data_IF_643800136323
#
_entry.id   IF_643800136323
#
_cell.length_a   1.000
_cell.length_b   1.000
_cell.length_c   1.000
_cell.angle_alpha   90.00
_cell.angle_beta   90.00
_cell.angle_gamma   90.00
#
_symmetry.space_group_name_H-M   'P 1'
#
loop_
_entity.id
_entity.type
_entity.pdbx_description
1 polymer ?
#
# COMPACT_ATOMS: atom_id res chain seq x y z
N UNK A 1 13.74 -15.09 6.97
CA UNK A 1 12.80 -15.20 6.55
C UNK A 1 12.42 -16.27 5.66
N UNK A 2 10.99 -16.92 5.57
CA UNK A 2 10.40 -17.77 4.69
C UNK A 2 10.02 -16.79 3.37
N UNK A 3 9.64 -17.70 2.15
CA UNK A 3 9.55 -16.88 1.15
C UNK A 3 7.80 -17.59 0.81
N UNK A 4 7.08 -16.80 0.38
CA UNK A 4 5.67 -18.08 -0.28
C UNK A 4 5.99 -18.40 -1.69
N UNK A 5 5.15 -19.18 -1.83
CA UNK A 5 4.73 -19.76 -3.03
C UNK A 5 4.05 -19.78 -4.06
N UNK A 6 3.75 -20.22 -5.05
CA UNK A 6 2.87 -19.45 -6.42
C UNK A 6 1.20 -19.49 -5.43
N UNK A 7 1.13 -20.94 -4.63
CA UNK A 7 -0.07 -21.11 -4.05
C UNK A 7 -0.70 -20.54 -2.94
N UNK A 8 0.23 -19.49 -2.30
CA UNK A 8 0.34 -18.26 -1.22
C UNK A 8 -0.17 -16.89 -1.91
N UNK A 9 0.50 -17.11 -3.55
CA UNK A 9 -0.23 -15.89 -4.57
C UNK A 9 -1.39 -15.89 -4.89
N UNK A 10 -1.95 -17.50 -4.86
CA UNK A 10 -3.03 -17.52 -5.75
C UNK A 10 -4.25 -17.20 -4.55
N UNK A 11 -3.76 -17.58 -3.39
CA UNK A 11 -4.48 -16.90 -1.94
C UNK A 11 -4.85 -16.23 -1.75
N UNK A 12 -3.79 -15.39 -1.91
CA UNK A 12 -3.54 -13.72 -1.47
C UNK A 12 -4.77 -13.23 -2.79
N UNK A 13 -4.51 -13.93 -3.72
CA UNK A 13 -5.52 -12.71 -5.16
C UNK A 13 -6.75 -13.41 -4.64
N UNK A 14 -7.44 -14.40 -4.40
CA UNK A 14 -8.98 -15.12 -4.02
C UNK A 14 -9.65 -14.22 -2.79
N UNK A 15 -8.51 -13.73 -1.72
CA UNK A 15 -8.85 -13.01 -0.61
C UNK A 15 -8.95 -11.16 -0.85
N UNK A 16 -7.87 -11.16 -2.23
CA UNK A 16 -8.29 -9.88 -2.46
C UNK A 16 -9.33 -9.92 -3.12
N UNK A 17 -9.90 -10.78 -4.45
CA UNK A 17 -11.29 -10.83 -4.97
C UNK A 17 -12.04 -10.58 -4.05
N UNK A 18 -12.68 -11.35 -2.83
CA UNK A 18 -13.62 -11.60 -1.97
C UNK A 18 -13.96 -10.29 -1.58
N UNK A 19 -12.71 -9.71 -0.79
CA UNK A 19 -12.54 -8.17 -0.01
C UNK A 19 -13.18 -7.51 -0.92
N UNK A 20 -12.77 -7.51 -2.09
CA UNK A 20 -13.25 -6.01 -3.18
C UNK A 20 -14.70 -6.13 -3.52
N UNK A 21 -15.64 -7.24 -3.51
CA UNK A 21 -17.12 -7.09 -3.34
C UNK A 21 -17.95 -6.49 -2.46
N UNK A 22 -16.86 -6.35 -1.26
CA UNK A 22 -17.29 -5.12 -0.33
C UNK A 22 -16.55 -3.88 -0.21
N UNK A 23 -14.90 -3.93 0.10
CA UNK A 23 -14.61 -2.48 0.03
C UNK A 23 -14.18 -1.65 -0.96
N UNK A 24 -14.29 -2.11 -2.45
CA UNK A 24 -14.63 -1.71 -3.33
C UNK A 24 -16.13 -0.55 -3.48
N UNK A 25 -16.75 -0.54 -2.93
CA UNK A 25 -17.86 -0.14 -2.21
C UNK A 25 -18.34 1.09 -0.81
N UNK A 26 -16.90 0.49 -0.13
CA UNK A 26 -17.01 1.45 0.47
C UNK A 26 -16.68 3.36 0.70
N UNK A 27 -17.27 3.69 1.72
CA UNK A 27 -17.37 4.96 1.34
C UNK A 27 -16.34 6.02 1.56
N UNK A 28 -15.49 6.76 1.39
CA UNK A 28 -14.57 7.85 1.32
C UNK A 28 -14.19 8.03 2.37
N UNK A 29 -15.21 8.16 3.19
CA UNK A 29 -15.06 8.66 5.28
C UNK A 29 -14.84 7.44 5.62
N UNK A 30 -15.26 6.26 5.44
CA UNK A 30 -14.95 4.93 5.75
C UNK A 30 -13.11 4.76 5.92
N UNK A 31 -12.60 5.20 4.76
CA UNK A 31 -11.12 4.80 3.87
C UNK A 31 -10.63 6.29 4.50
N UNK A 32 -10.89 7.73 4.77
CA UNK A 32 -9.99 8.00 5.51
C UNK A 32 -9.65 8.07 6.62
N UNK A 33 -11.34 7.33 7.44
CA UNK A 33 -11.00 7.15 8.95
C UNK A 33 -10.30 5.84 9.29
N UNK A 34 -9.48 4.69 8.27
CA UNK A 34 -8.80 3.83 8.41
C UNK A 34 -7.38 4.81 8.23
N UNK A 35 -7.24 5.13 6.99
CA UNK A 35 -6.02 6.02 6.35
C UNK A 35 -5.54 6.64 7.97
N UNK A 36 -6.64 7.55 8.44
CA UNK A 36 -6.05 8.20 9.91
C UNK A 36 -5.61 7.55 10.90
N UNK A 37 -6.48 6.43 11.16
CA UNK A 37 -6.12 5.46 12.08
C UNK A 37 -4.66 4.64 11.63
N UNK A 38 -4.25 4.56 10.85
CA UNK A 38 -3.07 3.96 10.07
C UNK A 38 -1.76 4.61 10.27
N UNK A 39 -1.71 6.16 10.20
CA UNK A 39 -1.07 7.58 10.01
C UNK A 39 -0.85 7.42 11.61
N UNK A 40 -2.17 7.36 12.55
CA UNK A 40 -1.28 7.50 13.64
C UNK A 40 -0.45 6.41 14.41
N UNK A 41 -0.97 5.26 14.27
CA UNK A 41 -0.27 3.95 14.25
C UNK A 41 0.98 3.63 13.83
N UNK A 42 1.46 4.41 12.25
CA UNK A 42 2.95 4.84 12.00
C UNK A 42 3.36 5.61 12.70
N UNK A 43 2.91 7.10 13.06
CA UNK A 43 3.48 7.66 13.97
C UNK A 43 4.34 7.57 15.41
N UNK A 44 3.29 6.53 16.03
CA UNK A 44 3.29 5.73 17.23
C UNK A 44 4.72 4.71 17.18
N UNK A 45 4.28 4.13 15.77
CA UNK A 45 5.57 3.08 15.56
C UNK A 45 6.56 3.56 14.51
N UNK A 46 7.09 4.66 15.01
CA UNK A 46 8.15 5.33 13.70
C UNK A 46 9.77 4.83 14.18
N UNK A 47 9.93 4.65 14.84
CA UNK A 47 11.33 3.57 15.66
C UNK A 47 11.69 2.11 15.01
N UNK A 48 10.55 1.31 15.04
CA UNK A 48 10.05 -0.17 14.63
C UNK A 48 10.45 0.16 13.11
N UNK A 49 9.79 0.91 11.87
CA UNK A 49 9.84 1.23 10.96
C UNK A 49 11.88 1.80 10.59
N UNK A 50 11.87 2.77 11.52
CA UNK A 50 13.59 3.38 11.24
C UNK A 50 13.80 1.98 11.56
N UNK A 51 13.83 1.33 12.69
CA UNK A 51 15.01 0.06 12.95
C UNK A 51 15.43 -0.63 11.84
N UNK A 52 14.08 -1.08 11.28
CA UNK A 52 14.06 -2.39 10.39
C UNK A 52 14.64 -2.20 8.91
N UNK A 53 14.34 -0.45 8.59
CA UNK A 53 15.22 -0.19 7.47
C UNK A 53 16.65 0.09 7.58
N UNK A 54 17.43 0.66 9.17
CA UNK A 54 18.58 0.69 9.32
C UNK A 54 18.88 -1.08 9.38
N UNK A 55 18.41 -1.69 9.57
CA UNK A 55 18.85 -3.34 9.81
C UNK A 55 18.75 -4.19 8.14
N UNK A 56 17.98 -3.51 7.23
CA UNK A 56 17.76 -4.31 5.97
C UNK A 56 18.72 -3.50 5.04
N UNK A 57 18.91 -2.26 5.17
CA UNK A 57 19.37 -1.75 4.30
C UNK A 57 20.63 -0.79 4.45
N UNK A 58 21.16 -1.26 5.91
CA UNK A 58 22.51 -0.48 6.39
C UNK A 58 22.22 1.16 6.16
N UNK A 59 21.32 1.95 6.12
CA UNK A 59 20.89 2.88 6.36
C UNK A 59 21.61 3.97 7.44
N UNK A 60 22.52 5.09 7.40
CA UNK A 60 22.54 5.76 8.65
C UNK A 60 21.72 5.85 9.64
N UNK A 61 21.06 6.11 11.15
CA UNK A 61 20.22 6.39 11.65
C UNK A 61 19.18 7.86 11.17
N UNK A 62 20.22 8.68 10.73
CA UNK A 62 19.36 9.83 10.51
C UNK A 62 18.74 9.99 9.72
N UNK A 63 19.55 9.15 8.48
CA UNK A 63 18.71 9.21 6.56
C UNK A 63 17.83 8.47 6.96
N UNK A 64 17.70 7.11 7.34
CA UNK A 64 16.62 6.12 8.01
C UNK A 64 15.51 6.78 8.50
N UNK A 65 15.95 7.65 9.62
CA UNK A 65 14.51 7.88 10.71
C UNK A 65 13.68 9.28 9.46
N UNK A 66 15.01 10.28 9.54
CA UNK A 66 14.25 11.40 8.83
C UNK A 66 13.82 12.02 7.89
N UNK A 67 14.44 10.68 6.56
CA UNK A 67 14.06 10.68 5.30
C UNK A 67 13.33 9.24 4.80
N UNK A 68 13.56 8.33 4.78
CA UNK A 68 12.99 6.73 4.42
C UNK A 68 11.84 6.82 5.23
N UNK A 69 11.79 6.82 6.72
CA UNK A 69 10.50 6.36 8.00
C UNK A 69 9.65 7.87 7.35
N UNK A 70 10.52 8.97 7.48
CA UNK A 70 9.75 10.79 6.72
C UNK A 70 9.31 10.58 5.65
N UNK A 71 9.08 10.37 4.88
CA UNK A 71 8.65 9.95 3.35
C UNK A 71 7.39 8.89 3.14
N UNK A 72 7.28 8.33 3.84
CA UNK A 72 6.29 7.20 3.75
C UNK A 72 4.97 7.58 5.10
N UNK A 73 5.67 8.29 6.06
CA UNK A 73 4.84 9.08 6.37
C UNK A 73 4.28 10.80 5.97
N UNK A 74 4.99 10.67 4.90
CA UNK A 74 4.55 12.14 4.39
C UNK A 74 3.76 11.58 2.95
N UNK A 75 4.14 10.96 2.41
CA UNK A 75 3.05 10.49 1.75
C UNK A 75 1.89 9.95 1.98
N UNK A 76 1.86 9.27 3.02
CA UNK A 76 0.22 8.54 3.64
C UNK A 76 -0.52 10.33 4.02
N UNK A 77 -0.04 11.30 4.68
CA UNK A 77 -0.66 12.50 5.09
C UNK A 77 -0.94 13.02 3.41
N UNK A 78 -0.19 13.39 2.81
CA UNK A 78 -0.76 13.42 1.60
C UNK A 78 -1.92 13.14 0.78
N UNK A 79 -1.95 11.74 0.69
CA UNK A 79 -2.93 11.03 -0.27
C UNK A 79 -4.23 11.30 0.87
N UNK A 80 -4.67 11.06 2.14
CA UNK A 80 -5.45 11.27 2.83
C UNK A 80 -5.99 12.83 2.88
N UNK A 81 -4.81 13.97 2.51
CA UNK A 81 -5.42 15.21 2.12
C UNK A 81 -6.20 15.14 0.99
N UNK A 82 -5.54 14.12 -0.37
CA UNK A 82 -6.06 14.60 -1.77
C UNK A 82 -7.48 13.55 -1.57
N UNK A 83 -7.30 12.88 -0.63
CA UNK A 83 -8.80 11.80 -0.52
C UNK A 83 -10.21 12.40 -0.02
N UNK A 84 -9.98 13.73 0.89
CA UNK A 84 -10.50 14.65 1.80
C UNK A 84 -10.74 15.39 0.25
N UNK A 85 -10.32 15.75 -0.54
CA UNK A 85 -10.81 16.68 -1.13
C UNK A 85 -10.92 16.26 -3.38
N UNK A 86 -10.98 15.24 -3.16
CA UNK A 86 -11.15 14.41 -4.48
C UNK A 86 -12.95 13.61 -4.30
N UNK A 87 -13.69 14.72 -5.61
CA UNK A 87 -14.94 14.33 -5.71
C UNK A 87 -14.98 12.41 -6.51
N UNK A 88 -15.05 11.57 -6.40
CA UNK A 88 -15.37 10.31 -7.26
C UNK A 88 -16.26 10.26 -8.49
N UNK A 89 -17.46 11.45 -8.15
CA UNK A 89 -18.56 11.65 -8.73
C UNK A 89 -18.29 13.36 -9.23
N UNK A 90 -19.11 13.55 -10.34
CA UNK A 90 -19.00 15.41 -10.79
C UNK A 90 -19.45 15.18 -11.80
N UNK A 91 -20.38 16.39 -12.60
CA UNK A 91 -20.77 16.36 -13.97
C UNK A 91 -19.43 16.49 -14.94
N UNK A 92 -20.38 16.05 -16.02
CA UNK A 92 -19.22 15.56 -16.92
C UNK A 92 -18.76 16.91 -17.46
N UNK A 93 -19.53 18.43 -17.76
CA UNK A 93 -19.30 19.23 -17.66
C UNK A 93 -20.72 20.07 -18.81
N UNK A 94 -20.24 21.38 -19.02
CA UNK A 94 -21.57 22.46 -19.34
C UNK A 94 -22.53 21.32 -20.52
N UNK A 95 -21.71 21.36 -21.22
CA UNK A 95 -22.26 20.39 -22.79
C UNK A 95 -22.78 19.33 -22.39
N UNK A 96 -22.94 18.50 -21.11
CA UNK A 96 -23.61 17.27 -20.91
C UNK A 96 -23.70 17.42 -19.05
N UNK A 97 -24.90 18.30 -19.05
CA UNK A 97 -25.30 18.16 -17.71
C UNK A 97 -26.41 17.30 -17.01
N UNK A 98 -26.88 16.43 -17.81
CA UNK A 98 -27.58 15.27 -17.62
C UNK A 98 -26.07 14.20 -17.28
N UNK A 99 -24.81 14.38 -17.59
CA UNK A 99 -24.13 13.06 -17.53
C UNK A 99 -23.30 13.11 -16.49
N UNK A 100 -22.37 12.55 -15.55
CA UNK A 100 -21.55 12.48 -14.59
C UNK A 100 -20.53 11.61 -15.31
N UNK A 101 -19.12 12.05 -14.88
CA UNK A 101 -18.01 11.22 -14.79
C UNK A 101 -17.95 10.60 -13.31
N UNK A 102 -17.95 9.57 -13.51
CA UNK A 102 -17.45 8.46 -11.93
C UNK A 102 -16.20 7.98 -12.44
N UNK A 103 -15.77 8.21 -10.88
CA UNK A 103 -14.19 6.82 -10.55
C UNK A 103 -14.51 6.03 -10.00
N UNK A 104 -14.16 5.27 -10.37
CA UNK A 104 -14.57 3.92 -9.59
C UNK A 104 -13.03 3.15 -9.02
N UNK A 105 -12.82 2.25 -8.31
CA UNK A 105 -11.70 1.23 -8.16
C UNK A 105 -11.50 0.16 -9.14
N UNK A 106 -10.39 0.37 -9.40
CA UNK A 106 -9.57 -0.40 -10.51
C UNK A 106 -9.88 -2.29 -10.41
N UNK A 107 -10.28 -2.54 -8.51
CA UNK A 107 -9.86 -3.83 -8.44
C UNK A 107 -9.22 -4.46 -7.91
N UNK A 108 -8.33 -5.43 -7.93
CA UNK A 108 -7.32 -6.43 -6.97
C UNK A 108 -5.73 -5.57 -8.00
N UNK A 109 -5.18 -5.33 -7.47
CA UNK A 109 -4.08 -4.20 -7.29
C UNK A 109 -2.64 -5.43 -7.35
N UNK A 110 -1.85 -5.83 -7.87
CA UNK A 110 0.11 -6.19 -7.77
C UNK A 110 0.45 -5.29 -7.15
N UNK A 111 1.18 -4.86 -6.22
CA UNK A 111 2.33 -4.07 -5.90
C UNK A 111 3.46 -4.45 -5.77
N UNK A 112 4.30 -4.08 -6.31
CA UNK A 112 5.87 -4.87 -6.64
C UNK A 112 6.84 -3.45 -6.39
N UNK A 113 7.48 -3.58 -5.31
CA UNK A 113 8.44 -2.66 -4.75
C UNK A 113 9.76 -3.01 -4.48
N UNK A 114 10.78 -2.44 -5.66
CA UNK A 114 12.35 -2.29 -5.29
C UNK A 114 12.92 -2.15 -3.55
N UNK A 115 13.83 -2.28 -3.65
CA UNK A 115 14.57 -2.22 -2.18
C UNK A 115 15.49 -0.94 -1.46
N UNK A 116 15.57 0.13 -3.14
CA UNK A 116 16.34 0.92 -2.74
C UNK A 116 15.97 2.52 -1.76
N UNK A 117 14.65 2.49 -1.32
CA UNK A 117 14.12 3.16 -0.80
C UNK A 117 12.09 2.76 -0.10
N UNK A 118 12.44 2.09 0.58
CA UNK A 118 11.35 0.66 0.97
C UNK A 118 10.07 1.16 1.40
N UNK A 119 10.25 2.57 2.48
CA UNK A 119 8.80 2.94 2.93
C UNK A 119 7.94 4.44 1.65
N UNK A 120 9.43 4.97 0.85
CA UNK A 120 8.66 5.63 -0.24
C UNK A 120 8.12 4.38 -1.38
N UNK A 121 8.72 3.66 -1.88
CA UNK A 121 7.93 2.96 -2.70
C UNK A 121 6.60 2.01 -2.11
N UNK A 122 6.80 1.34 -1.20
CA UNK A 122 5.77 0.84 -0.60
C UNK A 122 4.47 2.23 -0.22
N UNK A 123 4.63 2.95 0.20
CA UNK A 123 3.34 3.72 0.59
C UNK A 123 3.27 4.66 -0.64
N UNK A 124 3.94 4.75 -1.85
CA UNK A 124 3.80 5.19 -2.78
C UNK A 124 2.47 4.54 -3.65
N UNK A 125 2.36 3.25 -3.39
CA UNK A 125 1.61 2.18 -3.76
C UNK A 125 0.39 1.61 -3.18
N UNK A 126 0.79 1.22 -1.97
CA UNK A 126 -0.54 0.88 -0.74
C UNK A 126 -1.08 1.85 -0.27
N UNK A 127 -1.12 3.07 -0.01
CA UNK A 127 -1.60 4.06 0.60
C UNK A 127 -2.98 4.91 -0.69
N UNK A 128 -2.60 5.07 -2.34
CA UNK A 128 -3.29 5.78 -3.22
C UNK A 128 -4.13 4.36 -3.64
N UNK A 129 -3.96 3.22 -3.49
CA UNK A 129 -4.76 2.02 -3.50
C UNK A 129 -5.70 1.48 -2.67
N UNK A 130 -5.12 1.98 -1.07
CA UNK A 130 -6.66 2.25 0.29
C UNK A 130 -7.29 2.97 -0.38
N UNK A 131 -6.99 4.36 -0.49
CA UNK A 131 -7.84 5.76 -0.50
C UNK A 131 -8.37 5.22 -1.88
N UNK A 132 -8.59 5.32 -3.12
CA UNK A 132 -9.07 4.84 -3.76
C UNK A 132 -10.01 3.75 -4.05
N UNK A 133 -10.13 2.89 -3.22
CA UNK A 133 -10.73 1.45 -2.83
C UNK A 133 -10.58 0.27 -3.37
N UNK A 134 -9.21 -0.12 -3.89
CA UNK A 134 -8.91 -1.02 -4.14
C UNK A 134 -8.47 -2.31 -3.13
N UNK A 135 -8.14 -3.19 -3.76
CA UNK A 135 -7.92 -4.24 -2.83
C UNK A 135 -6.31 -4.33 -3.39
N UNK A 136 -5.34 -5.18 -2.67
CA UNK A 136 -4.40 -5.48 -3.57
C UNK A 136 -3.09 -6.44 -2.88
N UNK A 137 -2.32 -6.98 -3.28
CA UNK A 137 -1.55 -8.15 -2.83
C UNK A 137 0.22 -7.09 -3.21
N UNK A 138 0.80 -6.86 -2.27
CA UNK A 138 2.21 -5.91 -2.01
C UNK A 138 3.33 -7.39 -2.16
N UNK A 139 3.90 -7.10 -3.20
CA UNK A 139 5.47 -8.19 -3.42
C UNK A 139 6.67 -7.19 -3.22
N UNK A 140 6.97 -6.93 -1.98
CA UNK A 140 8.28 -5.84 -1.34
C UNK A 140 9.44 -6.55 -2.12
N UNK A 141 10.73 -6.28 -2.28
CA UNK A 141 11.85 -6.79 -2.39
C UNK A 141 12.16 -7.80 -1.31
N UNK A 142 12.73 -8.64 -1.96
CA UNK A 142 13.30 -9.87 -0.51
C UNK A 142 14.57 -9.08 -0.14
N UNK A 143 15.16 -8.63 -0.78
CA UNK A 143 16.48 -7.73 0.02
C UNK A 143 15.88 -6.40 1.03
N UNK A 144 14.88 -6.22 1.18
CA UNK A 144 14.28 -4.92 1.89
C UNK A 144 12.57 -5.56 2.39
N UNK A 145 12.20 -6.70 3.65
CA UNK A 145 11.17 -6.99 3.33
C UNK A 145 10.64 -6.70 4.79
N UNK A 146 11.81 -5.79 6.09
CA UNK A 146 11.28 -5.90 7.04
C UNK A 146 10.46 -4.69 7.70
N UNK A 147 10.70 -3.32 6.67
CA UNK A 147 9.60 -2.12 7.07
C UNK A 147 8.18 -2.29 6.18
N UNK A 148 8.32 -3.48 5.14
CA UNK A 148 7.06 -3.43 4.72
C UNK A 148 6.31 -4.50 5.30
N UNK A 149 6.91 -5.24 6.64
CA UNK A 149 6.32 -6.39 7.19
C UNK A 149 5.42 -5.88 8.72
N UNK A 150 6.37 -4.84 8.52
CA UNK A 150 5.98 -3.41 9.92
C UNK A 150 4.72 -2.56 9.51
N UNK A 151 5.35 -2.09 8.05
CA UNK A 151 3.66 -1.58 7.25
C UNK A 151 2.28 -2.70 7.61
N UNK A 152 2.75 -4.13 7.37
CA UNK A 152 1.68 -4.99 7.10
C UNK A 152 1.16 -5.26 8.37
N UNK A 153 1.68 -5.41 9.42
CA UNK A 153 1.41 -5.17 11.04
C UNK A 153 0.40 -3.93 11.29
N UNK A 154 0.85 -2.56 10.72
CA UNK A 154 0.24 -1.46 11.08
C UNK A 154 -1.22 -0.86 10.13
N UNK A 155 -1.24 -1.94 8.99
CA UNK A 155 -2.52 -2.04 8.27
C UNK A 155 -3.65 -2.75 8.94
N UNK A 156 -2.73 -4.35 9.53
CA UNK A 156 -3.77 -5.28 10.38
C UNK A 156 -4.37 -4.28 11.82
N UNK A 157 -3.16 -3.82 12.95
CA UNK A 157 -3.71 -3.14 13.88
C UNK A 157 -5.18 -1.55 13.13
N UNK A 158 -4.68 -1.25 12.13
CA UNK A 158 -5.64 -0.23 11.64
C UNK A 158 -6.93 -0.62 11.46
N UNK A 159 -7.33 -1.90 11.40
CA UNK A 159 -8.48 -2.84 11.12
C UNK A 159 -8.77 -2.60 9.85
N UNK A 160 -8.24 -3.15 8.84
CA UNK A 160 -8.70 -2.58 7.51
C UNK A 160 -9.23 -4.12 7.51
N UNK A 161 -10.24 -4.10 6.56
CA UNK A 161 -11.24 -5.47 6.17
C UNK A 161 -10.17 -6.42 6.05
N UNK A 162 -10.11 -7.69 6.24
CA UNK A 162 -9.23 -9.08 5.73
C UNK A 162 -9.76 -9.18 4.60
N UNK A 163 -8.37 -9.37 3.96
CA UNK A 163 -8.34 -9.38 2.09
C UNK A 163 -8.17 -8.26 1.59
N UNK A 164 -8.21 -6.79 1.80
CA UNK A 164 -8.16 -5.62 1.60
C UNK A 164 -6.38 -5.44 1.02
N UNK A 165 -5.72 -5.85 2.30
CA UNK A 165 -4.38 -5.92 2.02
C UNK A 165 -3.69 -7.08 2.37
N UNK A 166 -3.04 -7.59 1.37
CA UNK A 166 -2.19 -9.17 1.68
C UNK A 166 -0.68 -8.69 0.91
N UNK A 167 -0.35 -9.15 1.84
CA UNK A 167 1.41 -9.23 2.25
C UNK A 167 1.70 -10.43 1.76
N UNK A 168 2.62 -10.52 0.06
CA UNK A 168 3.43 -12.12 -0.10
C UNK A 168 5.01 -11.28 -0.62
N UNK A 169 6.04 -12.22 0.27
CA UNK A 169 7.40 -12.20 -0.21
C UNK A 169 7.50 -13.28 -0.81
N UNK A 170 8.16 -13.02 -2.37
CA UNK A 170 8.33 -13.54 -2.87
C UNK A 170 9.35 -13.38 -3.99
N UNK A 171 10.66 -14.55 -3.87
CA UNK A 171 11.87 -14.39 -5.18
C UNK A 171 11.53 -14.59 -6.55
N UNK A 172 11.26 -13.31 -6.92
CA UNK A 172 11.25 -13.20 -8.64
C UNK A 172 12.29 -13.00 -9.57
N UNK A 173 12.77 -14.02 -10.04
CA UNK A 173 13.67 -13.95 -10.60
C UNK A 173 13.26 -12.80 -11.89
N UNK A 174 14.21 -11.52 -12.14
CA UNK A 174 14.18 -10.33 -13.04
C UNK A 174 14.25 -11.04 -14.35
N UNK A 175 12.97 -10.61 -14.99
CA UNK A 175 12.43 -11.38 -16.50
C UNK A 175 13.55 -11.07 -17.32
N UNK A 176 14.69 -10.15 -16.78
CA UNK A 176 16.21 -9.45 -17.03
C UNK A 176 17.20 -10.83 -16.73
N UNK A 177 17.27 -11.24 -15.67
CA UNK A 177 18.04 -13.02 -15.60
C UNK A 177 17.66 -14.22 -16.30
N UNK A 178 16.53 -13.98 -16.63
CA UNK A 178 15.89 -14.65 -17.36
C UNK A 178 16.51 -15.31 -18.76
N UNK A 179 16.34 -13.90 -19.54
CA UNK A 179 17.21 -13.72 -20.30
C UNK A 179 18.66 -13.73 -21.23
N UNK A 180 19.12 -13.80 -20.02
CA UNK A 180 20.74 -14.39 -20.01
C UNK A 180 20.84 -16.15 -19.34
N UNK A 181 20.24 -16.99 -19.41
CA UNK A 181 20.30 -18.38 -19.25
C UNK A 181 20.39 -19.23 -20.33
#
# INVERSE_FOLDING_TARGET
ISLGSKDDVNDAVLAAKEAFKTWGYSTKEERIALLETFYTLYKKRWNDITDAIIQEMGAPKDFASKLQTGTGASHTKSFIRYLKEFEFEKPLGEHAKNQRLLYEPKGVCALITPWNWPMNQVCLKVIPALASGCTMILKPSELAPLSAMVLAELIDEAKFPKGVFNFCLLYTSDAADDSLR
#
